data_IF_968051615191
#
_entry.id   IF_968051615191
#
_cell.length_a   1.000
_cell.length_b   1.000
_cell.length_c   1.000
_cell.angle_alpha   90.00
_cell.angle_beta   90.00
_cell.angle_gamma   90.00
#
_symmetry.space_group_name_H-M   'P 1'
#
loop_
_entity.id
_entity.type
_entity.pdbx_description
1 polymer ?
#
# COMPACT_ATOMS: atom_id res chain seq x y z
N UNK A 1 -20.88 -10.70 -0.41
CA UNK A 1 -20.12 -9.67 -0.26
C UNK A 1 -20.70 -8.37 0.40
N UNK A 2 -20.20 -7.88 1.45
CA UNK A 2 -20.63 -6.87 2.36
C UNK A 2 -19.65 -5.91 1.53
N UNK A 3 -20.30 -4.38 2.24
CA UNK A 3 -19.91 -3.15 1.21
C UNK A 3 -18.14 -2.99 1.94
N UNK A 4 -18.27 -3.19 3.12
CA UNK A 4 -17.02 -3.50 3.95
C UNK A 4 -15.68 -4.33 3.32
N UNK A 5 -15.81 -5.65 2.68
CA UNK A 5 -14.83 -6.41 1.62
C UNK A 5 -14.49 -5.59 0.78
N UNK A 6 -15.45 -5.29 -0.27
CA UNK A 6 -15.03 -4.14 -1.36
C UNK A 6 -14.18 -3.39 -0.94
N UNK A 7 -14.14 -2.32 -0.10
CA UNK A 7 -13.02 -1.55 0.63
C UNK A 7 -12.45 -1.89 0.73
N UNK A 8 -11.94 -3.24 1.72
CA UNK A 8 -10.65 -3.36 2.13
C UNK A 8 -9.91 -3.98 0.66
N UNK A 9 -10.73 -4.85 -0.18
CA UNK A 9 -10.31 -5.31 -1.37
C UNK A 9 -9.40 -4.28 -2.41
N UNK A 10 -10.29 -3.01 -2.17
CA UNK A 10 -9.52 -2.19 -3.06
C UNK A 10 -8.61 -1.26 -2.51
N UNK A 11 -8.34 -1.24 -0.84
CA UNK A 11 -7.02 -0.41 -0.17
C UNK A 11 -5.99 -1.23 -0.71
N UNK A 12 -6.03 -2.77 -0.42
CA UNK A 12 -4.91 -3.70 -0.60
C UNK A 12 -4.39 -3.78 -1.70
N UNK A 13 -5.58 -3.43 -3.01
CA UNK A 13 -4.88 -3.39 -4.26
C UNK A 13 -4.01 -2.29 -4.43
N UNK A 14 -4.72 -1.03 -4.33
CA UNK A 14 -3.86 0.29 -4.94
C UNK A 14 -2.77 -0.16 -3.49
N UNK A 15 -2.49 0.02 -2.74
CA UNK A 15 -1.41 -0.30 -1.97
C UNK A 15 -0.52 -1.39 -2.80
N UNK A 16 -0.64 -2.04 -3.19
CA UNK A 16 0.15 -3.14 -3.80
C UNK A 16 0.60 -3.18 -5.06
N UNK A 17 -0.63 -2.16 -5.83
CA UNK A 17 0.07 -1.17 -7.24
C UNK A 17 1.14 -0.30 -7.11
N UNK A 18 0.82 0.47 -6.03
CA UNK A 18 1.90 1.40 -5.44
C UNK A 18 2.82 0.71 -4.98
N UNK A 19 3.12 -0.44 -4.08
CA UNK A 19 4.55 -1.04 -4.50
C UNK A 19 5.02 -1.44 -5.25
N UNK A 20 4.60 -2.21 -6.32
CA UNK A 20 5.19 -2.93 -7.93
C UNK A 20 5.20 -1.95 -8.66
N UNK A 21 4.98 -0.23 -8.60
CA UNK A 21 5.31 0.84 -9.35
C UNK A 21 6.47 0.99 -8.67
N UNK A 22 6.89 1.38 -7.58
CA UNK A 22 8.30 1.91 -6.43
C UNK A 22 9.19 0.94 -6.76
N UNK A 23 9.10 -0.21 -6.43
CA UNK A 23 9.98 -1.33 -7.28
C UNK A 23 10.38 -1.15 -8.61
N UNK A 24 9.45 -0.86 -8.99
CA UNK A 24 10.05 -0.34 -10.88
C UNK A 24 10.70 0.70 -10.88
N UNK A 25 10.57 1.53 -10.09
CA UNK A 25 11.09 3.13 -9.92
C UNK A 25 12.73 3.25 -9.28
N UNK A 26 12.78 2.41 -8.67
CA UNK A 26 13.26 2.32 -7.48
C UNK A 26 13.69 1.05 -6.69
N UNK A 27 14.92 1.31 -5.86
CA UNK A 27 15.54 0.33 -5.34
C UNK A 27 14.78 -0.13 -4.04
N UNK A 28 14.25 -1.46 -3.81
CA UNK A 28 13.44 -1.91 -2.70
C UNK A 28 13.85 -1.17 -1.11
N UNK A 29 15.27 -1.12 -1.17
CA UNK A 29 16.11 -0.87 0.19
C UNK A 29 15.71 0.45 0.29
N UNK A 30 15.65 1.40 -0.81
CA UNK A 30 15.16 2.58 -0.84
C UNK A 30 13.75 3.37 -0.91
N UNK A 31 12.88 2.11 -1.09
CA UNK A 31 11.62 2.24 -0.80
C UNK A 31 11.20 2.35 0.48
N UNK A 32 10.44 3.12 1.33
CA UNK A 32 9.64 3.66 2.33
C UNK A 32 8.12 3.44 2.61
N UNK A 33 7.54 2.93 3.75
CA UNK A 33 6.10 3.34 4.09
C UNK A 33 5.35 4.40 3.21
N UNK A 34 5.87 5.55 3.45
CA UNK A 34 5.81 7.03 3.50
C UNK A 34 5.25 7.22 1.47
N UNK A 35 6.29 6.21 0.95
CA UNK A 35 6.81 6.45 -0.67
C UNK A 35 5.08 5.37 -1.13
N UNK A 36 4.64 4.38 -0.47
CA UNK A 36 4.08 3.23 -0.95
C UNK A 36 2.27 3.93 -0.75
N UNK A 37 1.93 5.01 0.89
CA UNK A 37 1.35 5.82 1.19
C UNK A 37 0.45 6.59 0.22
N UNK A 38 1.72 7.44 0.16
CA UNK A 38 1.65 8.72 -1.02
C UNK A 38 1.25 8.30 -2.44
N UNK A 39 1.63 7.69 -2.85
CA UNK A 39 1.30 6.58 -4.06
C UNK A 39 -0.24 6.05 -4.07
N UNK A 40 -0.48 5.31 -3.32
CA UNK A 40 -1.08 4.31 -3.22
C UNK A 40 -2.86 5.17 -2.53
N UNK A 41 -2.24 6.81 -2.52
CA UNK A 41 -3.83 7.72 -1.35
C UNK A 41 -4.43 7.27 -0.06
N UNK A 42 -3.22 6.97 0.31
CA UNK A 42 -4.02 5.74 2.21
C UNK A 42 -2.84 6.55 2.85
N UNK A 43 -4.17 6.40 4.21
CA UNK A 43 -3.43 6.78 5.48
C UNK A 43 -2.34 5.58 6.30
N UNK A 44 -1.25 6.35 6.59
CA UNK A 44 -0.29 5.49 7.67
C UNK A 44 -0.60 4.25 8.66
N UNK A 45 -2.35 4.80 9.07
CA UNK A 45 -2.85 3.67 10.22
C UNK A 45 -3.65 3.14 9.27
N UNK A 46 -3.76 2.87 7.78
CA UNK A 46 -4.79 2.36 6.55
C UNK A 46 -3.79 1.45 6.66
N UNK A 47 -2.84 1.32 6.29
CA UNK A 47 -1.18 0.86 5.69
C UNK A 47 -1.06 -0.10 7.03
N UNK A 48 -0.78 0.05 8.50
CA UNK A 48 -0.61 -0.75 9.16
C UNK A 48 -2.10 -1.72 9.74
N UNK A 49 -3.47 -1.67 8.84
CA UNK A 49 -4.59 -2.71 9.49
C UNK A 49 -3.83 -3.44 8.02
N UNK A 50 -3.14 -3.55 7.12
CA UNK A 50 -3.33 -4.15 5.64
C UNK A 50 -1.67 -4.69 6.20
N UNK A 51 -0.69 -4.55 6.56
CA UNK A 51 0.58 -4.92 6.85
C UNK A 51 1.33 -4.40 7.77
N UNK A 52 2.26 -5.10 8.01
CA UNK A 52 3.23 -5.38 9.40
C UNK A 52 4.25 -4.36 9.42
N UNK A 53 5.05 -4.52 8.06
CA UNK A 53 6.34 -3.63 7.63
C UNK A 53 5.76 -3.09 6.23
N UNK A 54 7.22 -2.81 5.79
CA UNK A 54 7.71 -2.73 4.39
C UNK A 54 7.83 -4.27 3.78
N UNK A 55 8.45 -5.12 4.50
CA UNK A 55 9.09 -5.91 4.67
C UNK A 55 8.48 -7.30 4.54
#
# INVERSE_FOLDING_TARGET
MTNIDRRISKTKKAIYQAFIQLLNAKDYETTTVQDIIDLADVGRSTFYCHYESKE
#
